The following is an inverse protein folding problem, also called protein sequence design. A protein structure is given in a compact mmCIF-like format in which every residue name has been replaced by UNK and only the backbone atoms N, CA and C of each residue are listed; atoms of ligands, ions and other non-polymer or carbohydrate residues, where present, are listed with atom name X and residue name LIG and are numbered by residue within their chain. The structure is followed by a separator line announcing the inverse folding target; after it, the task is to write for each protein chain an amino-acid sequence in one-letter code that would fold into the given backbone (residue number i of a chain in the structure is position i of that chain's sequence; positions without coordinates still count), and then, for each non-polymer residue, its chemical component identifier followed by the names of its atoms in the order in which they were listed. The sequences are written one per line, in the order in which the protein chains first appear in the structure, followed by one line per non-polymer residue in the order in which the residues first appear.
data_IF_304802963615
#
_entry.id   IF_304802963615
#
_cell.length_a   1.000
_cell.length_b   1.000
_cell.length_c   1.000
_cell.angle_alpha   90.00
_cell.angle_beta   90.00
_cell.angle_gamma   90.00
#
_symmetry.space_group_name_H-M   'P 1'
#
loop_
_entity.id
_entity.type
_entity.pdbx_description
1 polymer ?
#
# COMPACT_ATOMS: atom_id res chain seq x y z
N UNK A 1 35.70 0.24 -22.46
CA UNK A 1 34.64 0.25 -22.01
C UNK A 1 33.57 1.16 -20.99
N UNK A 2 34.22 2.38 -20.89
CA UNK A 2 33.92 3.64 -20.19
C UNK A 2 32.64 3.99 -20.18
N UNK A 3 32.22 4.17 -21.75
CA UNK A 3 31.12 4.89 -22.28
C UNK A 3 29.45 4.39 -21.76
N UNK A 4 29.34 2.95 -21.60
CA UNK A 4 28.24 2.28 -21.26
C UNK A 4 28.11 3.27 -19.77
N UNK A 5 28.16 2.86 -19.15
CA UNK A 5 28.13 3.44 -17.13
C UNK A 5 27.96 5.21 -17.65
N UNK A 6 28.66 6.03 -18.32
CA UNK A 6 28.72 7.62 -18.76
C UNK A 6 27.11 7.89 -19.30
N UNK A 7 26.63 7.13 -20.02
CA UNK A 7 25.61 6.91 -21.30
C UNK A 7 23.89 6.47 -20.89
N UNK A 8 24.44 5.25 -20.08
CA UNK A 8 23.17 4.74 -19.13
C UNK A 8 23.08 5.26 -17.98
N UNK A 9 23.95 5.87 -16.89
CA UNK A 9 24.15 6.15 -15.48
C UNK A 9 22.90 7.01 -15.12
N UNK A 10 22.50 8.09 -15.94
CA UNK A 10 21.18 9.16 -15.56
C UNK A 10 20.27 8.01 -15.06
N UNK A 11 19.76 6.72 -16.16
CA UNK A 11 18.84 6.44 -15.85
C UNK A 11 18.48 5.33 -15.31
N UNK A 12 19.89 4.92 -14.77
CA UNK A 12 19.60 3.86 -13.47
C UNK A 12 19.97 4.83 -12.17
N UNK A 13 20.37 5.96 -11.99
CA UNK A 13 20.24 7.14 -11.40
C UNK A 13 18.56 7.32 -11.18
N UNK A 14 17.90 7.91 -12.20
CA UNK A 14 16.31 8.16 -12.05
C UNK A 14 15.48 6.67 -11.39
N UNK A 15 16.00 5.32 -11.73
CA UNK A 15 15.10 4.48 -11.07
C UNK A 15 15.79 3.78 -10.29
N UNK A 16 16.62 4.32 -9.48
CA UNK A 16 17.41 4.41 -8.18
C UNK A 16 16.70 5.39 -7.12
N UNK A 17 16.40 6.37 -7.57
CA UNK A 17 15.91 7.20 -7.07
C UNK A 17 14.00 7.10 -6.80
N UNK A 18 13.71 6.16 -7.74
CA UNK A 18 12.47 6.18 -7.47
C UNK A 18 12.28 5.31 -6.87
N UNK A 19 12.96 3.79 -6.81
CA UNK A 19 12.55 2.81 -5.87
C UNK A 19 13.40 3.33 -4.83
N UNK A 20 13.95 4.30 -4.40
CA UNK A 20 14.40 4.89 -2.79
C UNK A 20 13.21 5.49 -2.71
N UNK A 21 12.56 6.21 -3.36
CA UNK A 21 11.37 6.93 -2.48
C UNK A 21 10.59 5.38 -2.13
N UNK A 22 10.19 5.10 -3.30
CA UNK A 22 9.36 3.82 -2.57
C UNK A 22 9.20 2.95 -1.55
N UNK A 23 10.64 2.74 -1.06
CA UNK A 23 11.08 1.98 -0.21
C UNK A 23 10.94 3.49 0.94
N UNK A 24 11.28 4.12 0.54
CA UNK A 24 11.59 5.17 1.98
C UNK A 24 9.65 5.63 2.35
N UNK A 25 8.53 5.33 1.27
CA UNK A 25 7.50 5.98 1.78
C UNK A 25 6.87 4.23 2.28
N UNK A 26 7.15 3.10 1.68
CA UNK A 26 6.39 2.21 2.57
C UNK A 26 7.50 1.83 3.88
N UNK A 27 8.28 2.21 4.28
CA UNK A 27 8.75 1.98 5.58
C UNK A 27 8.34 3.12 6.25
N UNK A 28 8.73 4.62 5.85
CA UNK A 28 8.15 5.62 6.55
C UNK A 28 6.49 5.16 7.24
N UNK A 29 5.88 5.21 6.16
CA UNK A 29 4.09 4.68 6.94
C UNK A 29 3.84 3.66 7.79
N UNK A 30 4.60 2.85 6.90
CA UNK A 30 4.44 1.47 7.84
C UNK A 30 5.17 1.68 9.80
N UNK A 31 6.44 2.56 9.75
CA UNK A 31 6.61 2.65 11.07
C UNK A 31 5.60 3.84 11.55
N UNK A 32 5.25 4.68 10.94
CA UNK A 32 4.09 5.34 11.84
C UNK A 32 3.04 4.21 12.10
N UNK A 33 2.14 3.57 11.47
CA UNK A 33 1.17 3.24 12.02
C UNK A 33 1.46 1.87 12.61
N UNK A 34 2.41 1.61 12.59
CA UNK A 34 3.41 0.42 13.74
C UNK A 34 3.78 1.01 15.38
N UNK A 35 4.37 2.03 14.93
CA UNK A 35 4.41 2.84 16.43
C UNK A 35 3.71 4.09 17.01
N UNK A 36 3.04 4.33 16.13
CA UNK A 36 2.52 5.83 17.43
C UNK A 36 1.30 5.35 18.11
N UNK A 37 1.20 5.69 18.94
CA UNK A 37 0.14 5.75 20.42
C UNK A 37 -1.19 5.75 19.35
N UNK A 38 -1.43 6.64 18.71
CA UNK A 38 -2.86 7.43 18.42
C UNK A 38 -3.32 5.91 17.46
N UNK A 39 -2.65 5.03 16.97
CA UNK A 39 -3.69 4.00 16.33
C UNK A 39 -3.33 2.62 17.29
N UNK A 40 -3.05 2.61 18.62
CA UNK A 40 -2.54 1.93 19.72
C UNK A 40 -4.07 0.54 19.18
N UNK A 41 -5.55 1.19 19.71
CA UNK A 41 -6.96 0.68 19.78
C UNK A 41 -7.11 -0.12 18.25
N UNK A 42 -6.81 0.50 17.33
CA UNK A 42 -7.06 -0.14 16.16
C UNK A 42 -5.84 -0.84 15.77
N UNK A 43 -4.67 -1.05 16.03
CA UNK A 43 -3.21 -2.01 16.09
C UNK A 43 -4.22 -3.38 16.39
N UNK A 44 -4.60 -3.02 18.09
CA UNK A 44 -5.31 -4.57 18.81
C UNK A 44 -5.74 -4.84 17.87
N UNK A 45 -6.72 -4.55 17.31
CA UNK A 45 -8.17 -5.21 16.75
C UNK A 45 -7.70 -5.83 15.45
N UNK A 46 -6.52 -4.98 14.25
CA UNK A 46 -6.26 -5.23 13.05
C UNK A 46 -4.66 -5.44 13.16
N UNK A 47 -4.08 -5.45 14.09
CA UNK A 47 -2.59 -5.85 14.19
C UNK A 47 -1.47 -5.78 12.97
N UNK A 48 -0.94 -6.52 12.57
CA UNK A 48 0.13 -6.09 11.65
C UNK A 48 -0.34 -5.76 10.22
N UNK A 49 -1.80 -5.91 10.23
CA UNK A 49 -2.12 -5.94 8.72
C UNK A 49 -2.57 -4.24 8.48
N UNK A 50 -3.03 -3.65 9.55
CA UNK A 50 -2.71 -2.67 9.79
C UNK A 50 -1.57 -1.55 8.78
N UNK A 51 -0.58 -1.48 9.15
CA UNK A 51 0.61 -0.68 9.12
C UNK A 51 0.96 -1.46 7.17
N UNK A 52 0.45 -2.73 7.32
CA UNK A 52 0.67 -3.33 5.82
C UNK A 52 -0.28 -3.16 4.77
N UNK A 53 -1.57 -2.22 5.42
CA UNK A 53 -2.52 -1.94 4.45
C UNK A 53 -2.18 -0.62 3.54
N UNK A 54 -1.56 0.44 5.08
CA UNK A 54 -1.40 1.69 4.78
C UNK A 54 -0.59 1.69 3.78
N UNK A 55 0.56 1.19 4.02
CA UNK A 55 2.15 1.70 4.02
C UNK A 55 1.83 1.63 2.49
N UNK A 56 1.60 0.49 1.52
CA UNK A 56 1.15 0.28 0.10
C UNK A 56 0.42 0.95 -0.36
N UNK A 57 -0.51 1.45 0.45
CA UNK A 57 -1.74 2.51 -0.57
C UNK A 57 -0.94 4.08 -0.95
N UNK A 58 0.09 4.44 0.08
CA UNK A 58 0.37 5.30 0.13
C UNK A 58 2.03 5.37 -1.05
N UNK A 59 2.55 4.28 -1.27
CA UNK A 59 3.44 3.99 -2.47
C UNK A 59 2.17 3.69 -3.91
N UNK A 60 1.12 3.49 -3.71
CA UNK A 60 0.23 3.08 -4.72
C UNK A 60 -0.54 4.72 -5.22
N UNK A 61 -0.68 5.40 -4.28
CA UNK A 61 -1.26 6.97 -4.83
C UNK A 61 0.42 7.67 -5.13
N UNK A 62 1.53 7.42 -5.02
CA UNK A 62 2.80 7.97 -5.32
C UNK A 62 3.02 7.54 -6.91
N UNK A 63 2.98 5.69 -6.61
CA UNK A 63 2.80 5.04 -8.61
C UNK A 63 1.67 5.86 -9.30
N UNK A 64 0.23 5.99 -9.15
CA UNK A 64 -0.75 6.25 -10.15
C UNK A 64 -0.29 7.92 -10.20
N UNK A 65 -0.12 8.69 -9.54
CA UNK A 65 0.33 10.08 -9.85
C UNK A 65 1.62 9.56 -10.80
N UNK A 66 2.78 8.89 -10.40
CA UNK A 66 3.98 8.94 -11.51
C UNK A 66 3.63 8.15 -12.93
N UNK A 67 3.13 7.12 -13.31
CA UNK A 67 2.73 6.71 -14.14
C UNK A 67 2.14 7.53 -15.43
N UNK A 68 1.39 8.78 -15.22
CA UNK A 68 1.39 9.06 -16.51
C UNK A 68 2.29 10.45 -16.53
N UNK A 69 3.19 10.88 -15.75
CA UNK A 69 4.24 11.61 -16.61
C UNK A 69 5.20 11.11 -17.61
N UNK A 70 5.23 10.29 -17.53
CA UNK A 70 6.17 9.20 -18.91
C UNK A 70 5.01 9.06 -20.10
N UNK A 71 4.02 9.45 -20.00
CA UNK A 71 2.79 9.29 -21.04
C UNK A 71 2.27 11.00 -21.48
N UNK A 72 2.72 12.23 -20.85
CA UNK A 72 2.20 13.32 -21.03
C UNK A 72 3.62 13.99 -21.98
N UNK A 73 3.28 13.68 -23.46
CA UNK A 73 4.63 14.48 -24.25
C UNK A 73 5.14 15.62 -24.37
N UNK A 74 3.51 16.40 -23.59
CA UNK A 74 3.50 18.11 -23.86
C UNK A 74 4.94 18.45 -22.07
N UNK A 75 4.40 17.61 -21.36
CA UNK A 75 5.08 18.14 -20.27
C UNK A 75 6.33 17.58 -20.01
N UNK A 76 6.64 16.44 -20.96
CA UNK A 76 8.27 15.70 -21.12
C UNK A 76 8.78 17.39 -21.81
N UNK A 77 8.04 17.49 -23.02
CA UNK A 77 8.77 18.37 -23.91
C UNK A 77 9.09 19.93 -23.13
N UNK A 78 8.18 19.90 -22.57
CA UNK A 78 8.40 21.42 -21.84
C UNK A 78 9.74 21.01 -20.29
N UNK A 79 9.63 20.27 -19.97
CA UNK A 79 10.86 19.65 -19.35
C UNK A 79 12.21 19.67 -19.82
N UNK A 80 12.12 19.10 -21.11
CA UNK A 80 13.38 19.19 -21.78
C UNK A 80 14.06 20.76 -22.17
N UNK A 81 13.07 21.76 -22.59
CA UNK A 81 12.97 23.11 -22.43
C UNK A 81 13.98 23.84 -21.57
N UNK A 82 13.54 23.51 -20.24
CA UNK A 82 14.33 23.44 -19.11
C UNK A 82 15.41 23.08 -18.74
N UNK A 83 15.66 22.02 -19.69
CA UNK A 83 17.16 21.09 -19.62
C UNK A 83 18.08 21.70 -20.26
N UNK A 84 18.05 22.85 -21.21
CA UNK A 84 18.49 23.36 -21.85
C UNK A 84 20.23 22.74 -22.05
N UNK A 85 21.01 22.56 -21.02
CA UNK A 85 22.32 22.49 -20.67
C UNK A 85 22.65 21.21 -20.52
N UNK A 86 21.55 20.17 -20.55
CA UNK A 86 21.64 17.90 -20.32
C UNK A 86 21.40 17.76 -21.70
N UNK A 87 21.32 18.59 -22.97
CA UNK A 87 20.07 17.75 -23.62
C UNK A 87 20.44 16.65 -24.37
N UNK A 88 21.60 16.23 -24.58
CA UNK A 88 21.35 14.74 -25.08
C UNK A 88 21.23 13.15 -24.14
N UNK A 89 21.49 13.52 -22.71
CA UNK A 89 20.80 12.56 -22.13
C UNK A 89 19.75 12.37 -21.61
N UNK A 90 18.76 13.76 -20.96
CA UNK A 90 17.96 13.10 -20.81
C UNK A 90 16.54 13.57 -22.24
N UNK A 91 16.89 13.43 -23.56
CA UNK A 91 16.16 13.06 -24.57
C UNK A 91 16.42 11.62 -24.75
N UNK A 92 17.22 10.81 -24.22
CA UNK A 92 17.81 9.28 -24.52
C UNK A 92 16.63 8.68 -22.97
N UNK A 93 17.18 9.42 -22.29
CA UNK A 93 16.17 8.91 -20.76
C UNK A 93 14.31 8.82 -21.39
N UNK A 94 13.86 10.18 -21.98
CA UNK A 94 12.66 10.57 -22.45
C UNK A 94 12.70 9.01 -23.95
N UNK A 95 13.16 8.85 -24.55
CA UNK A 95 13.28 7.85 -25.48
C UNK A 95 12.43 6.38 -24.77
N UNK A 96 13.48 6.16 -23.94
CA UNK A 96 12.65 4.64 -22.60
C UNK A 96 11.60 5.43 -21.52
N UNK A 97 10.43 6.37 -21.86
CA UNK A 97 10.04 6.62 -20.92
C UNK A 97 8.80 5.18 -20.60
N UNK A 98 8.61 4.69 -22.22
CA UNK A 98 8.11 3.29 -21.90
C UNK A 98 8.16 2.18 -21.10
N UNK A 99 9.11 1.80 -21.05
CA UNK A 99 10.10 1.14 -20.31
C UNK A 99 9.86 1.19 -18.65
N UNK A 100 9.81 2.90 -18.45
CA UNK A 100 9.85 3.07 -17.22
C UNK A 100 8.32 3.36 -16.48
N UNK A 101 7.62 3.74 -17.62
CA UNK A 101 5.80 3.66 -17.40
C UNK A 101 5.30 1.80 -17.09
N UNK A 102 6.20 0.93 -17.77
CA UNK A 102 6.01 -0.62 -17.77
C UNK A 102 6.62 -0.73 -16.08
N UNK A 103 7.48 -0.54 -16.07
CA UNK A 103 8.12 -0.63 -14.93
C UNK A 103 7.13 0.14 -13.59
N UNK A 104 6.66 1.25 -13.71
CA UNK A 104 6.21 1.81 -12.92
C UNK A 104 4.59 1.07 -12.66
N UNK A 105 4.09 0.08 -13.82
CA UNK A 105 2.67 -0.54 -13.68
C UNK A 105 2.83 -1.83 -12.62
N UNK A 106 4.12 -2.36 -13.38
CA UNK A 106 4.22 -3.54 -12.02
C UNK A 106 4.86 -3.37 -10.82
N UNK A 107 4.96 -1.87 -10.20
CA UNK A 107 5.12 -1.52 -9.32
C UNK A 107 4.11 -1.25 -8.39
N UNK A 108 3.03 -1.15 -9.19
CA UNK A 108 1.40 -0.59 -8.95
C UNK A 108 0.70 -1.86 -9.16
N UNK A 109 1.11 -2.78 -9.58
CA UNK A 109 0.57 -4.21 -9.73
C UNK A 109 0.92 -5.10 -8.47
N UNK A 110 2.11 -4.71 -7.90
CA UNK A 110 2.57 -5.48 -6.74
C UNK A 110 2.05 -4.63 -5.41
N UNK A 111 1.65 -3.35 -5.37
CA UNK A 111 1.52 -2.78 -4.36
C UNK A 111 -0.05 -2.76 -4.09
N UNK A 112 -0.99 -2.97 -5.26
CA UNK A 112 -2.31 -3.56 -4.90
C UNK A 112 -2.39 -4.91 -4.34
N UNK A 113 -1.75 -5.94 -5.15
CA UNK A 113 -1.47 -7.12 -4.85
C UNK A 113 -1.50 -6.97 -3.09
N UNK A 114 -0.18 -6.04 -2.60
CA UNK A 114 -0.07 -6.58 -0.75
C UNK A 114 -1.47 -5.45 0.11
N UNK A 115 -1.62 -4.73 -0.91
CA UNK A 115 -2.70 -3.53 -0.15
C UNK A 115 -4.36 -4.62 -0.12
N UNK A 116 -4.32 -5.64 -1.13
CA UNK A 116 -5.63 -5.90 -1.13
C UNK A 116 -5.70 -7.16 0.03
N UNK A 117 -4.49 -7.95 -0.14
CA UNK A 117 -4.25 -9.23 1.17
C UNK A 117 -3.97 -8.24 2.34
N UNK A 118 -3.73 -7.28 2.52
CA UNK A 118 -3.41 -6.79 3.34
C UNK A 118 -4.87 -6.36 4.23
N UNK A 119 -5.91 -6.19 3.19
CA UNK A 119 -6.96 -5.70 3.39
C UNK A 119 -8.09 -7.28 3.75
N UNK A 120 -7.53 -8.22 2.92
CA UNK A 120 -8.17 -9.22 3.32
C UNK A 120 -7.97 -9.87 5.05
N UNK A 121 -6.72 -9.86 5.44
CA UNK A 121 -6.12 -10.03 6.96
C UNK A 121 -6.86 -8.63 7.58
N UNK A 122 -6.97 -8.13 7.83
CA UNK A 122 -7.76 -6.81 8.68
C UNK A 122 -8.93 -7.40 9.00
N UNK A 123 -9.95 -8.02 7.33
CA UNK A 123 -11.41 -8.16 7.36
C UNK A 123 -11.10 -9.87 8.41
N UNK A 124 -10.33 -10.78 8.40
CA UNK A 124 -10.24 -11.56 9.29
C UNK A 124 -10.08 -11.58 10.44
N UNK A 125 -9.12 -10.98 10.54
CA UNK A 125 -8.96 -10.49 12.66
C UNK A 125 -10.08 -9.83 12.72
N UNK A 126 -11.07 -8.88 12.15
CA UNK A 126 -12.42 -8.38 12.75
C UNK A 126 -13.57 -9.08 13.08
N UNK A 127 -13.05 -10.26 12.01
CA UNK A 127 -14.62 -11.67 12.34
C UNK A 127 -13.68 -11.79 13.50
N UNK A 128 -12.42 -12.73 13.98
CA UNK A 128 -11.67 -13.22 14.81
C UNK A 128 -12.08 -12.46 16.13
N UNK A 129 -12.15 -11.34 16.14
CA UNK A 129 -12.00 -10.42 17.61
C UNK A 129 -14.08 -10.52 17.81
N UNK A 130 -14.50 -10.81 16.92
CA UNK A 130 -16.20 -11.18 16.87
C UNK A 130 -16.51 -12.21 17.70
N UNK A 131 -16.44 -13.28 16.98
CA UNK A 131 -16.50 -14.70 17.26
C UNK A 131 -15.08 -15.40 18.37
N UNK A 132 -14.40 -15.24 18.11
CA UNK A 132 -13.05 -15.71 19.23
C UNK A 132 -12.98 -14.53 20.05
N UNK A 133 -12.82 -15.12 21.44
CA UNK A 133 -12.95 -14.43 23.08
C UNK A 133 -10.86 -13.80 22.64
N UNK A 134 -10.37 -13.75 21.59
CA UNK A 134 -9.02 -13.62 21.53
C UNK A 134 -8.41 -12.43 22.11
N UNK A 135 -8.98 -11.35 22.98
CA UNK A 135 -8.56 -10.87 23.70
C UNK A 135 -9.45 -9.53 24.25
N UNK A 136 -9.68 -9.74 25.52
CA UNK A 136 -10.67 -8.39 26.55
C UNK A 136 -10.99 -7.16 25.75
N UNK A 137 -9.91 -6.61 25.30
CA UNK A 137 -10.07 -4.94 24.71
C UNK A 137 -10.19 -5.31 23.06
N UNK A 138 -9.91 -6.41 21.98
CA UNK A 138 -10.44 -6.51 20.88
C UNK A 138 -12.31 -6.96 21.19
N UNK A 139 -12.71 -7.68 22.11
CA UNK A 139 -13.68 -8.50 22.47
C UNK A 139 -14.61 -6.89 22.40
N UNK A 140 -14.12 -5.79 23.80
CA UNK A 140 -14.68 -4.57 24.02
C UNK A 140 -15.04 -3.79 23.07
N UNK A 141 -13.81 -3.59 21.80
CA UNK A 141 -13.94 -2.84 20.47
C UNK A 141 -14.93 -3.03 19.84
N UNK A 142 -14.95 -4.55 19.59
CA UNK A 142 -16.02 -5.05 18.73
C UNK A 142 -17.35 -4.18 19.40
N UNK A 143 -17.69 -4.96 20.06
CA UNK A 143 -18.54 -5.13 21.06
C UNK A 143 -19.35 -3.51 21.27
N UNK A 144 -18.76 -2.57 21.01
CA UNK A 144 -19.50 -1.27 20.37
C UNK A 144 -20.78 -0.98 19.87
N UNK A 145 -22.04 -0.53 20.33
CA UNK A 145 -22.94 -0.92 19.40
C UNK A 145 -23.32 0.96 18.93
N UNK A 146 -23.03 0.62 17.77
CA UNK A 146 -23.51 2.09 16.91
C UNK A 146 -24.33 3.44 17.58
N UNK A 147 -24.11 4.06 17.84
CA UNK A 147 -25.06 5.21 18.18
C UNK A 147 -25.65 5.33 17.12
N UNK A 148 -27.22 6.33 16.45
CA UNK A 148 -27.67 6.48 15.63
C UNK A 148 -27.09 8.11 14.94
N UNK A 149 -25.76 7.53 13.74
CA UNK A 149 -25.44 8.94 13.63
C UNK A 149 -23.70 8.38 13.55
N UNK A 150 -23.17 7.72 14.17
CA UNK A 150 -21.84 7.13 14.39
C UNK A 150 -21.68 5.94 12.90
N UNK A 151 -20.61 5.64 12.14
CA UNK A 151 -19.86 4.72 10.92
C UNK A 151 -19.23 3.72 11.85
N UNK A 152 -20.12 2.63 12.24
CA UNK A 152 -19.57 1.00 11.60
C UNK A 152 -18.14 1.15 11.97
N UNK A 153 -17.76 0.48 13.09
CA UNK A 153 -16.52 0.16 13.77
C UNK A 153 -15.80 -1.23 12.98
N UNK A 154 -17.08 -1.87 12.90
CA UNK A 154 -17.28 -3.69 12.72
C UNK A 154 -17.88 -4.03 11.58
N UNK A 155 -17.69 -4.48 10.09
CA UNK A 155 -18.63 -4.71 9.19
C UNK A 155 -19.59 -5.80 9.37
N UNK A 156 -18.85 -6.74 10.35
CA UNK A 156 -19.70 -7.85 10.84
C UNK A 156 -20.77 -7.36 12.25
N UNK A 157 -22.62 -7.08 11.96
CA UNK A 157 -23.51 -6.41 12.71
C UNK A 157 -23.80 -7.79 13.92
N UNK A 158 -23.54 -9.12 12.91
CA UNK A 158 -24.27 -10.00 13.94
C UNK A 158 -23.11 -10.92 13.90
N UNK A 159 -22.88 -11.85 15.02
CA UNK A 159 -22.23 -12.94 15.45
C UNK A 159 -23.00 -14.02 14.79
N UNK A 160 -21.62 -14.29 14.50
CA UNK A 160 -21.75 -15.89 13.61
C UNK A 160 -21.54 -17.01 14.38
N UNK A 161 -22.42 -17.63 14.72
CA UNK A 161 -22.44 -19.00 15.67
C UNK A 161 -21.75 -19.86 14.75
N UNK A 162 -20.59 -20.23 14.80
CA UNK A 162 -19.96 -21.43 14.55
C UNK A 162 -20.38 -22.82 14.41
N UNK A 163 -21.08 -22.94 15.68
CA UNK A 163 -22.09 -24.65 15.92
C UNK A 163 -23.20 -24.61 14.82
N UNK A 164 -23.06 -23.91 13.85
CA UNK A 164 -24.24 -24.44 12.61
C UNK A 164 -23.18 -24.93 11.21
N UNK A 165 -21.81 -25.18 11.35
CA UNK A 165 -21.28 -25.58 10.21
C UNK A 165 -20.42 -26.71 10.83
N UNK A 166 -20.33 -27.20 11.47
CA UNK A 166 -19.99 -28.79 11.92
C UNK A 166 -20.45 -29.10 13.39
N UNK A 167 -21.49 -29.96 12.83
CA UNK A 167 -22.12 -30.70 13.98
C UNK A 167 -21.15 -31.09 14.87
N UNK A 168 -21.36 -30.97 16.25
CA UNK A 168 -20.49 -32.24 16.86
C UNK A 168 -20.28 -33.67 17.07
N UNK A 169 -19.45 -34.32 16.74
CA UNK A 169 -19.48 -35.61 15.98
C UNK A 169 -19.90 -36.68 17.61
N UNK A 170 -19.92 -35.82 18.94
CA UNK A 170 -19.78 -36.19 20.16
C UNK A 170 -21.19 -35.19 20.84
N UNK A 171 -22.50 -35.99 20.95
CA UNK A 171 -23.37 -35.74 21.54
C UNK A 171 -24.27 -37.61 21.43
N UNK A 172 -24.25 -38.18 22.61
CA UNK A 172 -25.32 -39.31 22.49
C UNK A 172 -26.44 -40.19 21.87
#
# INVERSE_FOLDING_TARGET
MGNWVVNEGLSIFVILVWLGMNAFLFVWYYRVYDNREQFFYTRKLLGAALPLARAPAACLNFNCMLILLPVCRNLLSFLRGSSACCSTRIRRQLDRNLTFHKMVAWMIALHTAIHTIAHLFNVEWCVDARVNNSDSYSVALSKFEDKPGETYLNFAEKKIKVSLLFPDPDVP
#
